data_IF_187051486998
#
_entry.id   IF_187051486998
#
_cell.length_a   1.000
_cell.length_b   1.000
_cell.length_c   1.000
_cell.angle_alpha   90.00
_cell.angle_beta   90.00
_cell.angle_gamma   90.00
#
_symmetry.space_group_name_H-M   'P 1'
#
loop_
_entity.id
_entity.type
_entity.pdbx_description
1 polymer ?
#
# COMPACT_ATOMS: atom_id res chain seq x y z
N UNK A 1 10.34 8.25 23.00
CA UNK A 1 9.48 8.52 21.80
C UNK A 1 10.14 8.05 20.70
N UNK A 2 9.84 7.06 20.05
CA UNK A 2 10.30 6.37 18.68
C UNK A 2 9.72 7.36 17.81
N UNK A 3 10.78 8.28 16.68
CA UNK A 3 10.42 8.85 15.47
C UNK A 3 9.76 7.80 14.60
N UNK A 4 8.67 8.87 14.15
CA UNK A 4 8.03 8.37 13.17
C UNK A 4 8.68 7.65 12.12
N UNK A 5 8.29 6.69 11.46
CA UNK A 5 9.18 5.90 9.75
C UNK A 5 8.10 5.72 9.00
N UNK A 6 8.66 6.44 7.91
CA UNK A 6 7.29 5.81 6.62
C UNK A 6 8.29 4.76 6.08
N UNK A 7 7.36 3.70 5.27
CA UNK A 7 8.17 2.89 4.49
C UNK A 7 7.22 3.04 3.28
N UNK A 8 7.71 2.95 2.12
CA UNK A 8 7.52 2.80 1.01
C UNK A 8 7.25 1.04 0.29
N UNK A 9 6.07 1.23 -0.35
CA UNK A 9 5.49 0.01 -0.47
C UNK A 9 5.05 0.47 -2.57
N UNK A 10 4.70 1.22 -2.61
CA UNK A 10 4.67 1.53 -4.02
C UNK A 10 5.27 3.13 -4.11
N UNK A 11 5.18 3.65 -5.74
CA UNK A 11 5.43 4.80 -5.83
C UNK A 11 6.80 5.63 -5.04
N UNK A 12 7.91 4.75 -4.98
CA UNK A 12 8.94 4.91 -4.17
C UNK A 12 9.77 5.85 -5.41
N UNK A 13 10.17 5.17 -6.81
CA UNK A 13 10.54 5.63 -7.91
C UNK A 13 9.71 5.83 -8.84
N UNK A 14 8.71 5.77 -9.03
CA UNK A 14 7.67 5.78 -10.11
C UNK A 14 6.30 7.02 -9.84
N UNK A 15 5.37 6.83 -10.31
CA UNK A 15 4.15 7.88 -10.10
C UNK A 15 2.94 6.58 -10.09
N UNK A 16 3.08 5.79 -10.28
CA UNK A 16 1.71 4.74 -10.06
C UNK A 16 1.73 3.82 -8.68
N UNK A 17 1.16 3.25 -8.13
CA UNK A 17 0.90 2.28 -7.01
C UNK A 17 1.03 2.69 -5.71
N UNK A 18 0.65 3.87 -5.55
CA UNK A 18 1.13 4.57 -3.99
C UNK A 18 0.22 3.66 -3.32
N UNK A 19 1.24 3.69 -2.64
CA UNK A 19 0.83 2.54 -1.07
C UNK A 19 2.50 3.15 0.06
N UNK A 20 1.96 3.74 1.10
CA UNK A 20 2.98 4.07 2.04
C UNK A 20 2.83 3.60 3.42
N UNK A 21 3.24 3.36 4.33
CA UNK A 21 2.99 3.36 5.93
C UNK A 21 3.65 3.99 6.53
N UNK A 22 2.97 4.87 7.24
CA UNK A 22 3.56 5.43 8.75
C UNK A 22 3.51 4.56 9.85
N UNK A 23 4.36 4.06 10.35
CA UNK A 23 5.02 3.43 11.35
C UNK A 23 4.80 4.27 12.64
N UNK A 24 3.75 4.48 13.73
CA UNK A 24 3.07 5.20 14.72
C UNK A 24 3.56 4.78 15.84
N UNK A 25 4.05 3.05 15.86
CA UNK A 25 4.40 2.09 17.20
C UNK A 25 5.08 0.99 16.73
N UNK A 26 6.33 0.12 17.53
CA UNK A 26 6.52 -1.01 16.57
C UNK A 26 5.28 -1.79 16.74
N UNK A 27 4.18 -2.07 16.83
CA UNK A 27 2.88 -2.52 16.80
C UNK A 27 2.06 -2.18 16.00
N UNK A 28 2.05 -0.79 15.68
CA UNK A 28 0.79 -0.14 14.98
C UNK A 28 1.23 0.79 14.12
N UNK A 29 0.74 0.75 12.34
CA UNK A 29 1.37 1.63 11.47
C UNK A 29 -0.24 2.39 10.45
N UNK A 30 -0.40 3.26 10.52
CA UNK A 30 -1.52 3.47 9.06
C UNK A 30 -0.72 3.34 7.92
N UNK A 31 -1.64 3.25 6.67
CA UNK A 31 -1.56 2.82 5.51
C UNK A 31 -1.87 4.18 4.98
N UNK A 32 -1.90 4.38 4.19
CA UNK A 32 -1.84 5.45 3.02
C UNK A 32 -1.78 4.77 1.37
N UNK A 33 -3.22 4.65 1.31
CA UNK A 33 -3.44 4.16 -0.38
C UNK A 33 -3.12 3.17 -0.44
N UNK A 34 -4.20 2.07 -1.79
CA UNK A 34 -3.30 0.68 -1.47
C UNK A 34 -3.70 1.11 -3.22
N UNK A 35 -2.68 1.06 -3.94
CA UNK A 35 -3.43 1.57 -5.39
C UNK A 35 -2.59 0.40 -6.46
N UNK A 36 -3.13 0.58 -7.33
CA UNK A 36 -2.53 -0.23 -9.25
C UNK A 36 -1.14 0.25 -9.34
N UNK A 37 -0.34 -0.45 -9.80
CA UNK A 37 0.81 0.24 -10.39
C UNK A 37 0.51 -0.07 -11.90
N UNK A 38 0.76 1.17 -13.11
CA UNK A 38 0.01 1.13 -14.26
C UNK A 38 0.97 1.37 -15.33
N UNK A 39 1.35 0.92 -16.72
CA UNK A 39 1.66 1.08 -17.69
C UNK A 39 3.16 1.12 -17.05
N UNK A 40 4.36 1.78 -17.26
CA UNK A 40 5.58 1.57 -17.02
C UNK A 40 6.13 1.00 -15.66
N UNK A 41 5.32 1.54 -14.62
CA UNK A 41 5.24 0.97 -13.33
C UNK A 41 5.06 -0.76 -13.05
N UNK A 42 4.11 -0.80 -13.79
CA UNK A 42 3.78 -2.35 -14.05
C UNK A 42 4.11 -3.10 -14.91
N UNK A 43 5.50 -2.70 -16.33
CA UNK A 43 6.02 -3.32 -17.03
C UNK A 43 7.24 -4.64 -16.32
N UNK A 44 7.39 -4.27 -15.07
CA UNK A 44 8.52 -5.56 -14.12
C UNK A 44 7.59 -6.21 -13.42
N UNK A 45 6.49 -5.97 -13.58
CA UNK A 45 5.30 -7.13 -12.44
C UNK A 45 4.19 -7.50 -12.95
N UNK A 46 4.30 -8.94 -13.41
CA UNK A 46 3.48 -9.89 -13.82
C UNK A 46 2.24 -9.75 -13.60
N UNK A 47 1.25 -10.19 -14.30
CA UNK A 47 -0.07 -9.53 -14.10
C UNK A 47 -0.94 -9.34 -13.07
N UNK A 48 -0.28 -10.65 -12.14
CA UNK A 48 -0.79 -11.24 -11.36
C UNK A 48 -0.26 -10.41 -9.88
N UNK A 49 1.36 -10.39 -9.93
CA UNK A 49 1.76 -9.76 -9.41
C UNK A 49 1.79 -8.40 -8.57
N UNK A 50 1.49 -7.85 -9.64
CA UNK A 50 1.20 -5.97 -9.88
C UNK A 50 -0.36 -6.04 -8.99
N UNK A 51 -1.08 -7.10 -8.12
CA UNK A 51 -1.85 -6.70 -7.27
C UNK A 51 -1.89 -7.09 -5.64
N UNK A 52 -0.65 -7.81 -6.10
CA UNK A 52 -0.65 -8.33 -4.30
C UNK A 52 0.01 -7.51 -3.59
N UNK A 53 -0.46 -7.78 -2.30
CA UNK A 53 0.02 -6.98 -0.79
C UNK A 53 0.65 -7.97 -0.59
N UNK A 54 2.27 -7.48 -0.46
CA UNK A 54 3.42 -8.61 -0.18
C UNK A 54 4.11 -8.02 1.27
N UNK A 55 2.92 -7.48 2.09
CA UNK A 55 3.52 -6.86 3.50
C UNK A 55 2.52 -7.67 4.45
N UNK A 56 2.69 -7.97 6.00
CA UNK A 56 2.07 -7.82 6.67
C UNK A 56 1.09 -6.97 7.14
N UNK A 57 -0.28 -6.69 6.94
CA UNK A 57 -0.95 -5.91 7.56
C UNK A 57 -1.98 -5.84 9.06
N UNK A 58 -0.94 -7.00 9.64
CA UNK A 58 -1.51 -7.20 10.83
C UNK A 58 -1.34 -6.27 11.89
N UNK A 59 -0.44 -5.10 11.81
CA UNK A 59 -0.08 -4.12 12.54
C UNK A 59 -0.85 -2.69 11.69
N UNK A 60 -1.80 -2.70 10.59
CA UNK A 60 -1.78 -1.37 9.82
C UNK A 60 -3.68 -1.15 10.60
N UNK A 61 -3.81 -0.41 11.39
CA UNK A 61 -4.79 0.08 12.41
C UNK A 61 -5.99 1.08 11.11
N UNK A 62 -5.43 1.45 10.53
CA UNK A 62 -6.38 1.84 9.07
C UNK A 62 -5.64 2.94 8.14
N UNK A 63 -6.57 2.42 7.07
CA UNK A 63 -6.21 2.53 5.83
C UNK A 63 -6.65 4.52 5.31
N UNK A 64 -6.06 5.60 5.37
CA UNK A 64 -6.30 6.80 4.49
C UNK A 64 -5.91 6.63 2.91
N UNK A 65 -7.38 6.60 2.26
CA UNK A 65 -7.17 6.91 0.63
C UNK A 65 -6.94 8.65 0.50
N UNK A 66 -6.48 9.42 -0.08
CA UNK A 66 -6.19 10.21 -0.31
C UNK A 66 -6.98 10.91 -1.39
N UNK A 67 -7.42 9.61 -2.99
CA UNK A 67 -8.38 10.18 -3.53
C UNK A 67 -8.72 8.73 -4.29
N UNK A 68 -9.41 8.90 -5.05
CA UNK A 68 -10.24 7.96 -5.69
C UNK A 68 -9.57 6.91 -7.45
N UNK A 69 -8.72 7.80 -7.45
CA UNK A 69 -7.98 7.01 -8.55
C UNK A 69 -7.23 5.55 -8.31
N UNK A 70 -7.31 4.96 -9.49
CA UNK A 70 -7.07 3.89 -9.54
C UNK A 70 -5.44 3.16 -9.30
N UNK A 71 -4.94 4.25 -9.19
CA UNK A 71 -3.27 3.78 -8.59
C UNK A 71 -3.10 4.57 -7.37
N UNK A 72 -4.22 4.87 -6.66
CA UNK A 72 -4.36 4.88 -4.80
C UNK A 72 -5.40 4.04 -4.55
N UNK A 73 -6.25 3.17 -5.27
CA UNK A 73 -7.32 2.58 -4.65
C UNK A 73 -7.04 1.41 -5.09
N UNK A 74 -6.85 1.31 -6.21
CA UNK A 74 -6.60 -0.47 -7.00
C UNK A 74 -6.26 -1.48 -6.46
N UNK A 75 -5.91 -1.66 -5.41
CA UNK A 75 -5.36 -3.16 -4.53
C UNK A 75 -5.97 -2.93 -3.88
N UNK A 76 -6.79 -2.50 -3.41
CA UNK A 76 -8.02 -2.28 -2.20
C UNK A 76 -8.86 -4.08 -1.82
N UNK A 77 -9.10 -4.82 -2.73
CA UNK A 77 -9.81 -5.76 -2.97
C UNK A 77 -8.53 -6.35 -2.50
N UNK A 78 -7.27 -6.64 -3.10
CA UNK A 78 -6.00 -7.31 -2.45
C UNK A 78 -5.75 -7.27 -1.12
N UNK A 79 -6.05 -5.89 -0.28
CA UNK A 79 -5.42 -5.74 0.93
C UNK A 79 -6.48 -6.31 1.65
N UNK A 80 -7.72 -6.34 1.26
CA UNK A 80 -9.01 -7.32 2.47
C UNK A 80 -8.27 -8.85 2.12
N UNK A 81 -7.79 -9.12 0.90
CA UNK A 81 -7.49 -10.80 0.78
C UNK A 81 -6.33 -11.00 1.49
N UNK A 82 -5.47 -10.04 1.54
CA UNK A 82 -4.23 -10.03 2.34
C UNK A 82 -4.67 -10.40 4.05
N UNK A 83 -5.39 -10.20 4.19
CA UNK A 83 -5.99 -10.44 5.83
C UNK A 83 -6.47 -8.96 6.52
N UNK A 84 -5.96 -7.66 5.97
CA UNK A 84 -6.85 -6.78 6.61
C UNK A 84 -8.41 -6.82 6.95
N UNK A 85 -8.52 -6.33 8.16
CA UNK A 85 -9.69 -5.90 8.74
C UNK A 85 -10.02 -5.03 9.71
N UNK A 86 -10.71 -3.91 8.77
CA UNK A 86 -11.07 -2.82 10.15
C UNK A 86 -12.10 -2.91 10.88
#
# INVERSE_FOLDING_TARGET
>A
MQTPRIVHHGAAEGVTGSCHRLQVSEEHALLVDCGLFQGQDADHLDSLEQHRVRFPVDDVLALVVTHVHIDHIGRLPYLLAAGHRS
#
